data_IF_637721436219
#
_entry.id   IF_637721436219
#
_cell.length_a   1.000
_cell.length_b   1.000
_cell.length_c   1.000
_cell.angle_alpha   90.00
_cell.angle_beta   90.00
_cell.angle_gamma   90.00
#
_symmetry.space_group_name_H-M   'P 1'
#
loop_
_entity.id
_entity.type
_entity.pdbx_description
1 polymer ?
#
# COMPACT_ATOMS: atom_id res chain seq x y z
N UNK A 1 -4.79 20.10 -2.33
CA UNK A 1 -5.13 18.33 -2.11
C UNK A 1 -4.97 18.07 -0.87
N UNK A 2 -5.86 17.93 0.15
CA UNK A 2 -5.51 16.99 1.59
C UNK A 2 -5.56 15.19 1.58
N UNK A 3 -4.64 14.53 2.35
CA UNK A 3 -4.45 13.40 2.26
C UNK A 3 -4.87 12.70 3.54
N UNK A 4 -4.79 11.79 3.67
CA UNK A 4 -5.55 11.17 5.29
C UNK A 4 -4.81 9.98 5.16
N UNK A 5 -4.28 9.14 6.58
CA UNK A 5 -3.26 8.48 7.13
C UNK A 5 -4.27 7.19 7.57
N UNK A 6 -4.14 6.17 7.30
CA UNK A 6 -4.96 5.11 8.37
C UNK A 6 -4.44 4.85 9.56
N UNK A 7 -3.04 4.40 9.36
CA UNK A 7 -2.79 4.12 10.34
C UNK A 7 -1.66 4.63 11.37
N UNK A 8 -0.89 4.39 12.35
CA UNK A 8 -0.30 5.43 13.31
C UNK A 8 0.84 5.64 12.85
N UNK A 9 1.47 6.57 12.95
CA UNK A 9 3.19 7.22 12.39
C UNK A 9 4.04 6.30 12.08
N UNK A 10 4.10 5.42 12.75
CA UNK A 10 5.21 3.89 12.24
C UNK A 10 4.34 2.22 12.66
N UNK A 11 4.73 1.52 12.66
CA UNK A 11 4.56 0.24 13.25
C UNK A 11 4.73 0.23 14.41
N UNK A 12 5.04 1.10 15.59
CA UNK A 12 5.55 1.35 17.32
C UNK A 12 4.61 2.30 16.93
N UNK A 13 3.65 3.56 16.50
CA UNK A 13 2.83 4.35 17.06
C UNK A 13 1.06 3.93 17.21
N UNK A 14 1.15 3.74 18.59
CA UNK A 14 -0.40 3.61 19.34
C UNK A 14 -1.72 4.31 18.55
N UNK A 15 -1.39 5.60 17.64
CA UNK A 15 -2.21 6.26 17.45
C UNK A 15 -3.29 6.77 18.41
N UNK A 16 -2.73 7.48 19.30
CA UNK A 16 -3.56 8.23 21.03
C UNK A 16 -3.71 9.81 20.67
N UNK A 17 -3.43 10.37 19.80
CA UNK A 17 -3.19 11.25 19.35
C UNK A 17 -4.90 11.79 18.28
N UNK A 18 -5.79 10.65 18.03
CA UNK A 18 -6.15 10.82 17.01
C UNK A 18 -7.65 9.97 17.50
N UNK A 19 -8.99 10.44 17.23
CA UNK A 19 -10.36 8.91 17.46
C UNK A 19 -10.20 8.43 16.28
N UNK A 20 -11.21 7.56 17.24
CA UNK A 20 -10.95 6.52 15.66
C UNK A 20 -11.97 6.30 14.90
N UNK A 21 -13.02 7.19 15.30
CA UNK A 21 -14.75 7.61 14.39
C UNK A 21 -13.74 8.78 13.12
N UNK A 22 -12.43 9.37 13.74
CA UNK A 22 -12.31 10.56 12.43
C UNK A 22 -11.45 9.89 11.51
N UNK A 23 -10.58 8.84 11.88
CA UNK A 23 -10.08 7.52 10.81
C UNK A 23 -11.25 6.63 9.82
N UNK A 24 -12.60 6.11 10.99
CA UNK A 24 -13.38 5.37 10.39
C UNK A 24 -14.18 6.65 9.07
N UNK A 25 -14.50 8.03 9.84
CA UNK A 25 -15.03 8.83 8.77
C UNK A 25 -13.82 9.14 7.21
N UNK A 26 -13.06 9.18 7.30
CA UNK A 26 -12.40 9.07 6.08
C UNK A 26 -11.80 7.52 5.91
N UNK A 27 -12.35 6.79 6.51
CA UNK A 27 -12.01 5.94 5.30
C UNK A 27 -13.24 5.39 4.42
N UNK A 28 -14.29 5.91 5.32
CA UNK A 28 -15.74 5.31 4.79
C UNK A 28 -15.98 6.27 3.85
N UNK A 29 -15.88 7.44 3.52
CA UNK A 29 -16.72 8.78 3.04
C UNK A 29 -15.05 9.30 2.10
N UNK A 30 -14.11 9.35 2.34
CA UNK A 30 -13.00 9.62 1.64
C UNK A 30 -11.85 8.76 0.90
N UNK A 31 -12.09 7.78 0.58
CA UNK A 31 -11.17 6.58 0.62
C UNK A 31 -11.03 6.77 -1.38
N UNK A 32 -9.81 7.82 -1.39
CA UNK A 32 -9.40 7.37 -2.64
C UNK A 32 -9.91 6.02 -3.73
N UNK A 33 -9.80 4.84 -3.37
CA UNK A 33 -9.81 4.29 -4.37
C UNK A 33 -11.73 3.34 -4.24
N UNK A 34 -12.06 3.62 -3.20
CA UNK A 34 -13.85 3.51 -3.04
C UNK A 34 -14.52 4.13 -4.16
N UNK A 35 -14.16 5.95 -3.90
CA UNK A 35 -14.57 7.08 -4.71
C UNK A 35 -14.21 6.83 -6.31
N UNK A 36 -12.94 6.21 -6.72
CA UNK A 36 -12.81 6.27 -7.64
C UNK A 36 -13.40 5.06 -8.65
N UNK A 37 -13.70 4.11 -7.70
CA UNK A 37 -13.99 2.61 -8.12
C UNK A 37 -15.64 3.30 -8.86
N UNK A 38 -16.37 3.85 -7.62
CA UNK A 38 -17.29 4.08 -7.62
C UNK A 38 -17.85 4.99 -9.49
N UNK A 39 -17.11 5.88 -9.63
CA UNK A 39 -17.15 6.77 -10.41
C UNK A 39 -16.91 5.98 -11.57
N UNK A 40 -15.95 5.16 -11.96
CA UNK A 40 -15.76 4.23 -12.99
C UNK A 40 -17.12 3.42 -13.46
N UNK A 41 -17.98 2.68 -12.36
CA UNK A 41 -18.97 1.90 -12.46
C UNK A 41 -20.06 2.95 -13.04
N UNK A 42 -20.23 4.18 -12.77
CA UNK A 42 -21.19 4.74 -12.65
C UNK A 42 -21.22 5.90 -14.36
N UNK A 43 -20.02 5.53 -14.72
CA UNK A 43 -19.30 6.18 -16.06
C UNK A 43 -19.66 4.25 -17.25
N UNK A 44 -19.72 3.21 -16.68
CA UNK A 44 -19.94 2.25 -17.37
C UNK A 44 -18.85 1.75 -18.05
N UNK A 45 -17.52 2.13 -17.43
CA UNK A 45 -16.44 1.71 -17.86
C UNK A 45 -15.86 0.01 -16.79
N UNK A 46 -16.55 -0.02 -15.93
CA UNK A 46 -16.38 -1.23 -15.38
C UNK A 46 -17.42 -1.98 -14.71
N UNK A 47 -17.53 -3.43 -14.22
CA UNK A 47 -18.47 -3.97 -13.66
C UNK A 47 -18.40 -4.29 -12.32
N UNK A 48 -18.97 -4.95 -11.35
CA UNK A 48 -18.49 -5.61 -10.13
C UNK A 48 -17.70 -6.74 -10.59
N UNK A 49 -17.70 -7.58 -11.20
CA UNK A 49 -17.01 -8.48 -11.73
C UNK A 49 -15.24 -8.34 -12.17
N UNK A 50 -15.25 -7.03 -12.94
CA UNK A 50 -13.78 -6.14 -13.23
C UNK A 50 -13.22 -6.02 -11.89
N UNK A 51 -14.27 -5.00 -11.25
CA UNK A 51 -13.08 -4.78 -9.97
C UNK A 51 -12.83 -5.65 -9.12
N UNK A 52 -13.33 -6.80 -8.78
CA UNK A 52 -13.10 -8.54 -8.45
C UNK A 52 -12.19 -8.85 -8.90
N UNK A 53 -12.11 -9.27 -10.13
CA UNK A 53 -10.59 -9.75 -10.83
C UNK A 53 -9.71 -8.44 -10.85
N UNK A 54 -10.01 -7.15 -11.00
CA UNK A 54 -8.60 -6.45 -10.44
C UNK A 54 -7.88 -6.89 -9.14
N UNK A 55 -8.95 -6.93 -8.22
CA UNK A 55 -8.71 -7.17 -6.48
C UNK A 55 -7.85 -8.75 -6.38
N UNK A 56 -8.08 -9.62 -7.08
CA UNK A 56 -7.28 -10.75 -6.88
C UNK A 56 -6.44 -10.62 -7.75
N UNK A 57 -6.08 -10.24 -8.56
CA UNK A 57 -4.77 -9.76 -9.51
C UNK A 57 -4.01 -9.24 -8.52
N UNK A 58 -4.20 -8.27 -8.31
CA UNK A 58 -3.17 -7.62 -7.40
C UNK A 58 -3.22 -7.97 -5.90
N UNK A 59 -3.85 -9.14 -5.42
CA UNK A 59 -3.72 -9.63 -4.26
C UNK A 59 -2.66 -10.58 -3.98
N UNK A 60 -2.99 -11.30 -5.69
CA UNK A 60 -2.06 -12.57 -6.05
C UNK A 60 -0.43 -12.16 -6.17
N UNK A 61 -0.68 -10.73 -6.30
CA UNK A 61 0.74 -10.07 -6.76
C UNK A 61 1.63 -9.78 -5.82
N UNK A 62 0.59 -9.30 -4.51
CA UNK A 62 1.21 -8.88 -2.95
C UNK A 62 1.64 -9.85 -2.33
N UNK A 63 0.65 -11.36 -2.63
CA UNK A 63 1.22 -12.38 -2.29
C UNK A 63 2.80 -12.93 -2.37
N UNK A 64 2.68 -13.30 -4.04
CA UNK A 64 3.66 -13.64 -4.44
C UNK A 64 5.08 -12.65 -4.52
N UNK A 65 5.09 -11.81 -4.05
CA UNK A 65 5.58 -10.37 -3.81
C UNK A 65 6.31 -10.73 -2.33
N UNK A 66 5.45 -10.88 -1.22
CA UNK A 66 5.99 -11.13 0.10
C UNK A 66 6.59 -12.80 0.51
N UNK A 67 6.33 -13.49 -0.55
CA UNK A 67 7.16 -15.16 -0.92
C UNK A 67 8.12 -14.56 -1.05
N UNK A 68 8.39 -13.92 -1.95
CA UNK A 68 9.86 -13.41 -2.82
C UNK A 68 10.99 -12.98 -1.87
N UNK A 69 10.51 -11.79 -1.14
CA UNK A 69 10.41 -11.64 -0.19
C UNK A 69 11.17 -12.48 1.03
N UNK A 70 10.35 -13.02 1.59
CA UNK A 70 10.55 -13.67 2.42
C UNK A 70 11.57 -14.86 2.57
N UNK A 71 11.46 -15.30 0.98
CA UNK A 71 12.46 -16.65 0.57
C UNK A 71 14.12 -16.14 0.22
N UNK A 72 14.20 -14.44 -0.04
CA UNK A 72 15.19 -13.56 -0.60
C UNK A 72 16.50 -14.03 0.63
N UNK A 73 17.44 -14.58 0.17
CA UNK A 73 18.92 -14.52 0.76
C UNK A 73 19.16 -13.51 1.70
N UNK A 74 19.83 -13.61 3.26
CA UNK A 74 20.17 -11.95 3.47
C UNK A 74 21.15 -11.50 2.97
N UNK A 75 21.76 -10.08 2.94
CA UNK A 75 23.18 -9.90 2.41
C UNK A 75 24.26 -10.51 2.52
N UNK A 76 25.08 -10.59 1.97
CA UNK A 76 26.17 -11.49 1.86
C UNK A 76 27.06 -10.33 3.12
N UNK A 77 28.11 -10.87 4.34
CA UNK A 77 28.86 -9.91 4.95
C UNK A 77 29.68 -9.24 4.15
N UNK A 78 30.30 -9.66 3.30
CA UNK A 78 31.24 -9.37 2.38
C UNK A 78 30.97 -8.25 1.70
N UNK A 79 29.35 -8.10 1.14
CA UNK A 79 29.46 -6.48 0.81
C UNK A 79 28.39 -5.57 1.63
N UNK A 80 29.19 -5.23 2.96
CA UNK A 80 28.71 -4.57 3.92
C UNK A 80 28.83 -3.34 3.59
N UNK A 81 30.29 -2.71 3.52
CA UNK A 81 30.83 -1.51 3.02
C UNK A 81 30.54 -1.25 1.46
N UNK A 82 29.59 -2.09 0.44
CA UNK A 82 29.47 -1.37 -1.05
C UNK A 82 28.63 -0.14 -0.98
N UNK A 83 29.31 0.53 -1.75
CA UNK A 83 28.09 1.55 -1.96
C UNK A 83 28.54 2.90 -1.22
N UNK A 84 29.35 2.73 -0.64
CA UNK A 84 29.97 3.99 0.52
C UNK A 84 30.34 5.49 -0.21
N UNK A 85 31.32 5.06 -1.40
CA UNK A 85 31.82 6.02 -2.28
C UNK A 85 31.02 5.45 -4.10
N UNK A 86 30.65 6.43 -4.84
CA UNK A 86 30.84 5.93 -6.15
C UNK A 86 31.87 5.32 -6.43
N UNK A 87 32.04 4.87 -7.62
CA UNK A 87 33.21 4.99 -8.58
C UNK A 87 33.79 6.31 -8.95
N UNK A 88 35.51 6.16 -8.86
CA UNK A 88 36.25 7.07 -8.83
C UNK A 88 36.20 7.62 -10.46
N UNK A 89 36.00 8.59 -11.14
CA UNK A 89 36.31 9.10 -12.71
C UNK A 89 37.50 9.06 -12.99
#
# INVERSE_FOLDING_TARGET
SKTYRHRGHSKSDRNRYRTKEEIEDWMANRDPITLFETELRDFGFIDDQGIEAIRDAVAKEIADGIEFAKASPAPEIATLENYVYTEHA
#
